data_IF_342922366437
#
_entry.id   IF_342922366437
#
_cell.length_a   1.000
_cell.length_b   1.000
_cell.length_c   1.000
_cell.angle_alpha   90.00
_cell.angle_beta   90.00
_cell.angle_gamma   90.00
#
_symmetry.space_group_name_H-M   'P 1'
#
loop_
_entity.id
_entity.type
_entity.pdbx_description
1 polymer ?
#
# COMPACT_ATOMS: atom_id res chain seq x y z
N UNK A 1 -9.22 5.77 -12.30
CA UNK A 1 -7.89 5.61 -12.74
C UNK A 1 -6.67 6.82 -12.91
N UNK A 2 -7.22 7.35 -11.86
CA UNK A 2 -6.48 8.36 -11.91
C UNK A 2 -4.68 8.22 -11.19
N UNK A 3 -4.77 7.15 -10.06
CA UNK A 3 -3.54 6.36 -9.65
C UNK A 3 -2.50 5.74 -10.44
N UNK A 4 -3.65 5.07 -11.81
CA UNK A 4 -2.26 4.42 -12.49
C UNK A 4 -1.81 5.68 -13.62
N UNK A 5 -2.77 6.35 -13.62
CA UNK A 5 -2.09 7.55 -14.93
C UNK A 5 -1.07 7.96 -14.24
N UNK A 6 -1.30 8.68 -12.84
CA UNK A 6 0.02 9.15 -12.38
C UNK A 6 1.37 8.49 -11.96
N UNK A 7 1.09 6.75 -11.97
CA UNK A 7 2.11 5.55 -12.05
C UNK A 7 2.88 5.84 -12.86
N UNK A 8 2.07 6.01 -14.29
CA UNK A 8 2.62 6.11 -15.72
C UNK A 8 3.80 7.21 -15.84
N UNK A 9 2.59 8.56 -15.63
CA UNK A 9 3.39 9.85 -15.85
C UNK A 9 5.29 9.67 -14.53
N UNK A 10 4.86 8.96 -13.97
CA UNK A 10 6.42 8.98 -12.59
C UNK A 10 7.24 8.18 -13.30
N UNK A 11 6.64 7.35 -14.21
CA UNK A 11 8.31 6.07 -15.10
C UNK A 11 8.50 6.96 -16.18
N UNK A 12 7.40 7.62 -16.96
CA UNK A 12 7.97 8.85 -17.74
C UNK A 12 8.99 9.56 -17.27
N UNK A 13 8.67 10.41 -16.15
CA UNK A 13 9.43 11.27 -15.61
C UNK A 13 10.79 10.72 -15.55
N UNK A 14 10.84 9.37 -15.19
CA UNK A 14 11.79 8.77 -14.50
C UNK A 14 13.09 8.61 -15.43
N UNK A 15 12.85 8.78 -16.40
CA UNK A 15 14.24 8.80 -17.59
C UNK A 15 14.15 10.05 -18.31
N UNK A 16 13.34 10.95 -18.67
CA UNK A 16 13.08 11.97 -19.16
C UNK A 16 13.44 13.60 -18.04
N UNK A 17 12.93 13.15 -17.00
CA UNK A 17 13.26 14.72 -16.65
C UNK A 17 14.10 14.41 -14.84
N UNK A 18 14.00 12.70 -14.46
CA UNK A 18 14.89 12.48 -13.42
C UNK A 18 15.49 11.26 -13.79
N UNK A 19 16.49 11.05 -12.71
CA UNK A 19 17.84 10.36 -13.08
C UNK A 19 17.61 8.71 -12.57
N UNK A 20 16.29 8.56 -11.58
CA UNK A 20 15.91 7.12 -11.38
C UNK A 20 14.38 7.67 -11.28
N UNK A 21 13.51 6.26 -10.37
CA UNK A 21 12.01 6.44 -10.54
C UNK A 21 11.91 6.60 -8.59
N UNK A 22 12.76 6.68 -8.12
CA UNK A 22 13.04 6.77 -6.67
C UNK A 22 13.08 8.55 -6.70
N UNK A 23 13.62 9.47 -7.26
CA UNK A 23 13.68 10.66 -6.98
C UNK A 23 12.46 11.20 -7.82
N UNK A 24 11.92 10.42 -9.13
CA UNK A 24 10.80 11.07 -9.65
C UNK A 24 9.54 10.53 -8.18
N UNK A 25 9.45 9.78 -8.26
CA UNK A 25 8.60 9.01 -7.47
C UNK A 25 8.41 10.52 -5.91
N UNK A 26 9.45 10.34 -4.94
CA UNK A 26 10.18 11.71 -4.22
C UNK A 26 9.17 12.84 -4.38
N UNK A 27 9.54 13.62 -5.75
CA UNK A 27 9.46 14.56 -6.53
C UNK A 27 7.68 14.82 -6.63
N UNK A 28 7.16 13.67 -7.14
CA UNK A 28 5.66 13.72 -8.01
C UNK A 28 4.59 13.64 -6.99
N UNK A 29 5.10 12.43 -5.87
CA UNK A 29 3.82 11.80 -5.20
C UNK A 29 4.11 12.41 -3.52
N UNK A 30 2.82 13.06 -3.28
CA UNK A 30 2.17 13.38 -2.03
C UNK A 30 1.25 13.20 -1.45
N UNK A 31 1.76 11.97 0.01
CA UNK A 31 0.53 11.46 0.60
C UNK A 31 -0.03 12.59 1.15
N UNK A 32 -1.38 12.30 1.23
CA UNK A 32 -2.87 13.82 1.46
C UNK A 32 -2.93 13.60 3.00
N UNK A 33 -2.71 12.07 3.41
CA UNK A 33 -2.89 10.65 4.65
C UNK A 33 -1.82 9.99 5.01
N UNK A 34 -1.58 10.35 6.64
CA UNK A 34 -0.74 9.08 6.90
C UNK A 34 -1.45 8.72 7.75
N UNK A 35 -2.19 7.32 8.05
CA UNK A 35 -3.22 6.56 9.03
C UNK A 35 -2.13 5.87 10.13
N UNK A 36 -1.74 5.79 11.29
CA UNK A 36 -0.78 5.26 12.07
C UNK A 36 -1.99 4.53 12.67
N UNK A 37 -1.23 2.98 13.07
CA UNK A 37 -2.23 1.98 13.73
C UNK A 37 -2.60 2.69 15.29
N UNK A 38 -3.62 2.01 15.41
CA UNK A 38 -4.43 2.42 17.04
C UNK A 38 -3.62 0.88 17.76
N UNK A 39 -2.75 1.44 18.81
CA UNK A 39 -2.31 0.45 19.17
C UNK A 39 -3.12 -0.75 20.15
N UNK A 40 -4.02 0.05 20.54
CA UNK A 40 -5.50 -0.48 21.66
C UNK A 40 -6.23 -1.36 21.01
N UNK A 41 -6.15 -1.30 19.91
CA UNK A 41 -7.09 -2.50 19.14
C UNK A 41 -6.14 -3.29 18.03
N UNK A 42 -5.03 -3.22 18.58
CA UNK A 42 -3.86 -4.57 18.00
C UNK A 42 -4.14 -5.83 18.21
N UNK A 43 -3.96 -5.95 19.58
CA UNK A 43 -4.85 -7.40 20.30
C UNK A 43 -5.91 -8.06 19.57
N UNK A 44 -6.86 -7.20 19.73
CA UNK A 44 -8.55 -7.57 19.60
C UNK A 44 -8.44 -7.62 17.56
N UNK A 45 -7.47 -7.20 16.84
CA UNK A 45 -7.52 -7.46 15.08
C UNK A 45 -6.58 -8.67 14.85
N UNK A 46 -5.89 -9.23 15.76
CA UNK A 46 -4.67 -10.13 15.83
C UNK A 46 -6.02 -11.38 16.17
N UNK A 47 -6.59 -11.41 16.81
CA UNK A 47 -7.54 -12.38 17.51
C UNK A 47 -7.88 -13.03 16.68
N UNK A 48 -9.01 -11.61 16.13
CA UNK A 48 -10.02 -11.95 14.79
C UNK A 48 -9.40 -12.50 13.56
N UNK A 49 -8.22 -11.84 13.32
CA UNK A 49 -7.49 -12.29 12.29
C UNK A 49 -7.17 -13.88 12.02
N UNK A 50 -7.03 -14.94 13.34
CA UNK A 50 -6.75 -15.67 13.40
C UNK A 50 -7.85 -16.49 13.01
N UNK A 51 -8.76 -16.40 13.76
CA UNK A 51 -10.24 -16.91 13.72
C UNK A 51 -10.68 -16.89 12.18
N UNK A 52 -10.40 -15.61 11.36
CA UNK A 52 -11.05 -15.40 10.08
C UNK A 52 -9.93 -16.99 9.17
N UNK A 53 -8.69 -16.89 9.68
CA UNK A 53 -7.44 -17.62 9.05
C UNK A 53 -8.24 -19.46 8.96
N UNK A 54 -8.58 -19.64 10.72
CA UNK A 54 -9.23 -20.93 10.82
C UNK A 54 -10.34 -21.04 9.90
N UNK A 55 -11.06 -20.41 9.60
CA UNK A 55 -12.45 -20.73 8.65
C UNK A 55 -12.23 -20.55 7.15
N UNK A 56 -10.97 -19.32 6.91
CA UNK A 56 -10.66 -19.73 5.08
C UNK A 56 -9.87 -20.93 5.31
N UNK A 57 -9.08 -22.06 6.35
CA UNK A 57 -8.65 -23.16 5.68
C UNK A 57 -9.41 -24.43 5.79
N UNK A 58 -10.47 -24.34 7.05
CA UNK A 58 -11.66 -25.09 6.68
C UNK A 58 -12.67 -24.82 5.32
N UNK A 59 -11.97 -23.55 4.59
CA UNK A 59 -12.77 -23.62 3.02
C UNK A 59 -12.17 -24.37 2.23
N UNK A 60 -10.47 -24.34 2.52
CA UNK A 60 -9.88 -24.39 1.73
C UNK A 60 -9.16 -23.84 0.61
N UNK A 61 -8.76 -22.34 1.37
CA UNK A 61 -8.25 -21.25 0.78
C UNK A 61 -6.85 -21.38 1.11
N UNK A 62 -6.48 -21.92 2.11
CA UNK A 62 -5.04 -22.02 2.27
C UNK A 62 -3.99 -23.11 1.75
#
# INVERSE_FOLDING_TARGET
MPEAAMGAAVIAASRTFYENIDQAVQSMIRHDLVVEPQVDLHERYQKRYGEFRKICAERGYE
#
